data_IF_396300351166
#
_entry.id   IF_396300351166
#
_cell.length_a   1.000
_cell.length_b   1.000
_cell.length_c   1.000
_cell.angle_alpha   90.00
_cell.angle_beta   90.00
_cell.angle_gamma   90.00
#
_symmetry.space_group_name_H-M   'P 1'
#
loop_
_entity.id
_entity.type
_entity.pdbx_description
1 polymer ?
#
# COMPACT_ATOMS: atom_id res chain seq x y z
N UNK A 1 -40.06 -8.05 -40.67
CA UNK A 1 -38.19 -8.30 -39.74
C UNK A 1 -38.39 -7.69 -38.71
N UNK A 2 -37.92 -8.50 -37.47
CA UNK A 2 -37.71 -8.00 -36.15
C UNK A 2 -36.12 -7.04 -36.30
N UNK A 3 -35.93 -5.91 -36.20
CA UNK A 3 -34.76 -5.27 -36.01
C UNK A 3 -34.02 -5.45 -34.59
N UNK A 4 -33.20 -6.31 -34.31
CA UNK A 4 -32.28 -5.91 -33.14
C UNK A 4 -31.78 -5.24 -32.98
N UNK A 5 -31.83 -4.36 -32.09
CA UNK A 5 -30.47 -3.16 -31.78
C UNK A 5 -29.30 -3.88 -30.88
N UNK A 6 -28.38 -3.82 -32.46
CA UNK A 6 -26.88 -4.45 -31.61
C UNK A 6 -26.12 -2.58 -30.80
N UNK A 7 -26.67 -2.75 -29.99
CA UNK A 7 -26.09 -1.82 -28.71
C UNK A 7 -24.71 -1.83 -29.16
N UNK A 8 -23.67 -1.73 -29.67
CA UNK A 8 -22.50 -0.70 -29.83
C UNK A 8 -22.16 0.37 -29.10
N UNK A 9 -22.27 -0.23 -27.89
CA UNK A 9 -21.80 0.77 -26.54
C UNK A 9 -19.79 0.42 -26.18
N UNK A 10 -19.01 1.76 -26.41
CA UNK A 10 -17.72 1.04 -26.11
C UNK A 10 -18.05 0.02 -24.35
N UNK A 11 -16.96 -0.64 -24.53
CA UNK A 11 -17.74 -1.50 -23.34
C UNK A 11 -17.26 -0.60 -22.03
N UNK A 12 -18.25 -0.80 -21.07
CA UNK A 12 -18.48 0.01 -19.55
C UNK A 12 -16.97 -0.07 -19.01
N UNK A 13 -16.27 0.70 -18.41
CA UNK A 13 -14.88 0.00 -17.70
C UNK A 13 -15.31 0.40 -16.56
N UNK A 14 -15.07 -0.36 -15.51
CA UNK A 14 -15.39 0.17 -13.83
C UNK A 14 -13.62 0.47 -13.59
N UNK A 15 -13.40 1.67 -12.71
CA UNK A 15 -12.27 2.00 -12.17
C UNK A 15 -12.27 1.30 -11.01
N UNK A 16 -11.01 0.43 -10.99
CA UNK A 16 -10.48 -0.37 -9.45
C UNK A 16 -9.12 -0.12 -9.37
N UNK A 17 -9.05 1.10 -7.78
CA UNK A 17 -7.84 1.36 -7.55
C UNK A 17 -7.81 0.90 -5.66
N UNK A 18 -6.72 0.66 -5.58
CA UNK A 18 -6.07 -0.03 -4.39
C UNK A 18 -5.03 0.73 -3.99
N UNK A 19 -5.17 1.66 -3.41
CA UNK A 19 -4.30 2.39 -2.50
C UNK A 19 -3.67 1.99 -1.41
N UNK A 20 -2.41 1.93 -1.03
CA UNK A 20 -1.74 1.28 -0.17
C UNK A 20 -0.21 1.48 0.17
N UNK A 21 0.39 1.30 1.07
CA UNK A 21 1.61 1.52 1.53
C UNK A 21 2.55 1.23 1.80
N UNK A 22 2.45 -0.37 0.59
CA UNK A 22 3.17 -0.88 -0.06
C UNK A 22 2.45 -2.34 -0.56
N UNK A 23 3.07 -3.09 -1.98
CA UNK A 23 2.49 -4.28 -2.57
C UNK A 23 3.44 -5.00 -2.71
N UNK A 24 4.79 -5.12 -1.82
CA UNK A 24 5.48 -6.22 -1.55
C UNK A 24 6.21 -7.12 -0.31
N UNK A 25 5.62 -6.57 0.59
CA UNK A 25 6.14 -7.15 1.86
C UNK A 25 4.29 -7.44 2.71
N UNK A 26 3.81 -6.02 2.72
CA UNK A 26 2.97 -5.89 3.29
C UNK A 26 1.85 -6.87 3.59
N UNK A 27 1.70 -7.44 4.48
CA UNK A 27 0.60 -8.69 4.03
C UNK A 27 -0.94 -8.36 4.25
N UNK A 28 -1.70 -7.43 4.76
CA UNK A 28 -2.66 -6.90 4.83
C UNK A 28 -2.97 -6.25 3.46
N UNK A 29 -2.05 -5.18 2.34
CA UNK A 29 -1.72 -4.89 1.59
C UNK A 29 -1.95 -6.22 0.29
N UNK A 30 -0.68 -7.10 0.32
CA UNK A 30 -0.49 -7.87 -0.72
C UNK A 30 -1.83 -8.82 -0.83
N UNK A 31 -2.58 -9.50 0.30
CA UNK A 31 -3.13 -10.47 0.78
C UNK A 31 -4.79 -9.97 -0.10
N UNK A 32 -5.13 -8.22 0.44
CA UNK A 32 -5.38 -7.27 -0.13
C UNK A 32 -6.06 -7.48 -1.76
N UNK A 33 -4.55 -7.04 -2.40
CA UNK A 33 -4.63 -6.96 -4.16
C UNK A 33 -4.86 -8.69 -4.48
N UNK A 34 -4.50 -9.64 -4.40
CA UNK A 34 -4.45 -11.06 -4.34
C UNK A 34 -6.30 -11.15 -4.31
N UNK A 35 -7.33 -10.53 -3.53
CA UNK A 35 -8.21 -10.91 -3.16
C UNK A 35 -9.15 -10.19 -4.36
N UNK A 36 -8.79 -9.18 -4.37
CA UNK A 36 -9.46 -7.91 -5.78
C UNK A 36 -9.02 -8.85 -7.03
N UNK A 37 -8.21 -9.30 -7.18
CA UNK A 37 -7.33 -10.22 -8.37
C UNK A 37 -8.22 -11.61 -8.60
N UNK A 38 -8.67 -12.03 -7.21
CA UNK A 38 -9.54 -13.13 -7.46
C UNK A 38 -11.01 -12.91 -7.56
N UNK A 39 -11.48 -11.71 -6.75
CA UNK A 39 -12.78 -11.18 -7.00
C UNK A 39 -13.36 -10.75 -8.87
N UNK A 40 -12.29 -10.39 -9.36
CA UNK A 40 -12.18 -9.99 -10.69
C UNK A 40 -12.49 -11.30 -11.66
N UNK A 41 -11.47 -12.77 -11.16
CA UNK A 41 -11.55 -14.00 -11.90
C UNK A 41 -12.99 -14.44 -11.66
N UNK A 42 -13.41 -14.29 -10.31
CA UNK A 42 -15.08 -14.62 -10.40
C UNK A 42 -15.87 -14.38 -11.00
N UNK A 43 -16.05 -12.90 -11.07
CA UNK A 43 -16.64 -12.35 -11.91
C UNK A 43 -15.98 -12.17 -13.72
N UNK A 44 -15.28 -12.99 -14.08
CA UNK A 44 -14.82 -12.86 -15.74
C UNK A 44 -16.36 -12.76 -16.87
N UNK A 45 -16.72 -13.99 -16.65
CA UNK A 45 -17.59 -14.48 -17.69
C UNK A 45 -18.80 -13.61 -17.56
N UNK A 46 -18.97 -13.04 -16.34
CA UNK A 46 -20.32 -12.10 -16.12
C UNK A 46 -19.98 -10.76 -16.91
N UNK A 47 -18.89 -10.29 -16.54
CA UNK A 47 -18.61 -9.22 -16.64
C UNK A 47 -18.32 -9.06 -18.50
N UNK A 48 -17.76 -10.13 -19.00
CA UNK A 48 -17.53 -10.57 -20.63
C UNK A 48 -19.14 -11.00 -21.24
N UNK A 49 -19.95 -11.35 -20.70
CA UNK A 49 -21.70 -11.27 -21.36
C UNK A 49 -22.02 -10.10 -21.25
N UNK A 50 -22.04 -8.79 -20.06
CA UNK A 50 -22.43 -7.73 -19.62
C UNK A 50 -21.54 -6.51 -21.01
N UNK A 51 -20.74 -6.83 -21.97
CA UNK A 51 -19.60 -6.40 -22.35
C UNK A 51 -19.09 -5.09 -21.69
N UNK A 52 -18.10 -5.61 -20.34
CA UNK A 52 -17.95 -4.91 -18.75
C UNK A 52 -16.19 -5.24 -18.33
N UNK A 53 -15.65 -4.49 -18.73
CA UNK A 53 -14.22 -4.72 -17.99
C UNK A 53 -13.85 -3.87 -16.71
N UNK A 54 -12.87 -4.47 -16.10
CA UNK A 54 -12.24 -3.81 -15.38
C UNK A 54 -10.95 -3.16 -15.14
N UNK A 55 -10.70 -2.28 -14.92
CA UNK A 55 -9.38 -1.37 -15.15
C UNK A 55 -8.48 -1.53 -13.54
N UNK A 56 -7.41 -2.34 -13.32
CA UNK A 56 -7.13 -2.32 -11.91
C UNK A 56 -6.27 -1.44 -11.85
N UNK A 57 -6.38 -0.37 -11.10
CA UNK A 57 -4.96 0.38 -10.55
C UNK A 57 -4.35 0.16 -9.37
N UNK A 58 -3.40 -0.63 -8.59
CA UNK A 58 -2.97 -0.78 -7.75
C UNK A 58 -1.59 0.63 -7.54
N UNK A 59 -1.88 1.68 -6.46
CA UNK A 59 -0.83 2.54 -6.11
C UNK A 59 -0.39 2.66 -4.83
N UNK A 60 0.96 2.61 -4.82
CA UNK A 60 1.71 2.66 -3.92
C UNK A 60 1.94 4.53 -3.06
N UNK A 61 1.51 4.44 -1.88
CA UNK A 61 1.33 5.87 -1.71
C UNK A 61 2.89 6.16 -0.95
N UNK A 62 3.95 7.13 -1.69
CA UNK A 62 5.16 6.98 -1.06
C UNK A 62 5.46 8.10 -0.61
N UNK A 63 4.64 9.32 0.04
CA UNK A 63 4.49 10.78 0.30
C UNK A 63 2.93 11.07 1.26
N UNK A 64 3.48 11.51 2.35
CA UNK A 64 2.41 12.52 2.73
C UNK A 64 1.33 13.51 1.83
N UNK A 65 2.12 14.30 0.90
CA UNK A 65 1.52 15.26 -0.14
C UNK A 65 0.78 14.56 -1.17
N UNK A 66 1.25 12.73 -1.93
CA UNK A 66 0.70 12.04 -2.53
C UNK A 66 -0.69 11.94 -1.33
N UNK A 67 -1.11 11.55 -0.35
CA UNK A 67 -1.60 11.03 0.46
C UNK A 67 -2.75 12.20 0.84
N UNK A 68 -2.16 13.48 0.87
CA UNK A 68 -3.51 14.17 0.69
C UNK A 68 -4.02 14.50 -0.67
N UNK A 69 -2.96 14.79 -1.78
CA UNK A 69 -3.67 14.56 -2.75
C UNK A 69 -4.83 13.66 -3.24
N UNK A 70 -4.31 12.55 -2.95
CA UNK A 70 -5.40 11.25 -2.95
C UNK A 70 -6.71 10.96 -2.07
N UNK A 71 -6.55 11.73 -0.97
CA UNK A 71 -7.13 11.95 0.12
C UNK A 71 -7.52 10.57 0.79
N UNK A 72 -5.82 9.92 0.71
CA UNK A 72 -5.40 8.73 1.64
C UNK A 72 -5.82 8.73 2.89
N UNK A 73 -6.77 8.13 3.80
CA UNK A 73 -6.93 7.97 5.09
C UNK A 73 -6.10 6.97 6.10
N UNK A 74 -6.01 5.16 5.24
CA UNK A 74 -5.91 3.98 5.71
C UNK A 74 -5.51 3.11 4.74
N UNK A 75 -4.29 2.15 4.94
CA UNK A 75 -3.92 1.23 4.49
C UNK A 75 -4.52 -0.25 4.58
N UNK A 76 -4.78 -0.87 3.52
CA UNK A 76 -5.22 -0.72 2.04
C UNK A 76 -6.47 -0.01 1.99
N UNK A 77 -6.44 0.69 0.92
CA UNK A 77 -8.09 1.37 0.73
C UNK A 77 -8.49 1.08 -0.95
N UNK A 78 -9.44 0.29 -1.27
CA UNK A 78 -9.96 0.25 -2.17
C UNK A 78 -11.42 0.95 -2.59
N UNK A 79 -10.84 1.42 -3.99
CA UNK A 79 -11.99 2.43 -4.31
C UNK A 79 -12.63 1.78 -5.95
N UNK A 80 -13.93 2.59 -6.17
CA UNK A 80 -14.43 1.56 -7.63
C UNK A 80 -15.51 2.91 -7.98
N UNK A 81 -14.49 3.14 -9.25
CA UNK A 81 -15.03 4.87 -9.72
C UNK A 81 -14.40 6.15 -8.92
N UNK A 82 -13.95 5.68 -8.50
CA UNK A 82 -13.37 7.11 -6.90
C UNK A 82 -14.09 6.75 -5.80
N UNK A 83 -14.80 5.82 -5.54
CA UNK A 83 -15.57 6.14 -4.44
C UNK A 83 -15.19 4.43 -3.84
N UNK A 84 -14.77 5.02 -2.26
CA UNK A 84 -14.58 3.90 -1.35
C UNK A 84 -15.62 2.84 -1.17
N UNK A 85 -15.02 1.21 -1.13
CA UNK A 85 -16.28 -0.09 -0.92
C UNK A 85 -16.35 -0.03 0.60
N UNK A 86 -16.24 0.57 1.43
CA UNK A 86 -16.46 0.49 2.91
C UNK A 86 -16.43 1.78 3.34
N UNK A 87 -17.70 1.85 3.64
CA UNK A 87 -17.76 3.35 4.56
C UNK A 87 -17.23 3.48 6.28
N UNK A 88 -16.89 2.55 6.68
CA UNK A 88 -16.24 2.43 7.92
C UNK A 88 -14.61 2.82 7.83
N UNK A 89 -14.02 3.34 9.04
CA UNK A 89 -12.72 3.38 9.19
C UNK A 89 -12.61 2.24 9.92
N UNK A 90 -12.20 1.54 10.18
CA UNK A 90 -11.75 0.87 11.51
C UNK A 90 -9.87 0.47 11.39
N UNK A 91 -9.18 0.42 12.36
CA UNK A 91 -7.98 0.15 12.01
C UNK A 91 -7.17 -0.37 13.53
N UNK A 92 -6.32 -1.23 13.27
CA UNK A 92 -5.50 -2.20 14.09
C UNK A 92 -4.41 -1.92 13.90
N UNK A 93 -3.42 -2.19 14.63
CA UNK A 93 -1.42 -2.36 14.45
C UNK A 93 -1.27 -3.28 13.41
N UNK A 94 -0.49 -2.95 12.28
CA UNK A 94 -0.34 -3.93 11.11
C UNK A 94 1.34 -3.90 11.60
N UNK A 95 1.99 -4.89 12.15
CA UNK A 95 3.10 -5.68 12.18
C UNK A 95 4.32 -5.20 10.76
N UNK A 96 3.66 -5.50 9.49
CA UNK A 96 3.99 -5.36 8.74
C UNK A 96 4.63 -3.93 7.90
N UNK A 97 3.35 -3.19 8.27
CA UNK A 97 4.20 -1.32 8.31
C UNK A 97 4.64 -0.51 9.53
N UNK A 98 4.55 -1.40 10.46
CA UNK A 98 5.52 -0.97 11.68
C UNK A 98 6.75 -1.47 11.37
N UNK A 99 7.47 -2.27 11.16
CA UNK A 99 8.10 -3.09 10.41
C UNK A 99 8.63 -2.03 9.11
N UNK A 100 7.92 -1.99 8.31
CA UNK A 100 8.24 -1.69 6.85
C UNK A 100 8.40 0.20 6.99
N UNK A 101 8.57 0.89 7.99
CA UNK A 101 8.86 2.77 8.15
C UNK A 101 9.92 2.35 9.67
N UNK A 102 9.92 0.65 9.85
CA UNK A 102 10.82 0.57 11.70
C UNK A 102 10.35 1.80 12.57
N UNK A 103 9.17 1.93 12.60
CA UNK A 103 8.30 3.08 13.36
C UNK A 103 7.39 2.12 14.50
N UNK A 104 7.00 2.70 15.71
CA UNK A 104 6.17 2.15 16.31
C UNK A 104 4.85 2.53 16.37
N UNK A 105 3.70 1.04 16.13
CA UNK A 105 2.43 1.05 16.31
C UNK A 105 1.88 1.71 14.70
N UNK A 106 1.93 1.48 13.30
CA UNK A 106 1.31 1.25 12.37
C UNK A 106 -0.21 0.58 12.67
N UNK A 107 -0.78 1.71 12.60
CA UNK A 107 -2.46 1.46 12.37
C UNK A 107 -2.63 1.21 11.27
N UNK A 108 -3.14 0.17 10.66
CA UNK A 108 -3.92 0.00 9.45
C UNK A 108 -5.13 -0.30 9.26
N UNK A 109 -6.19 -0.39 8.31
CA UNK A 109 -7.38 -0.89 7.93
C UNK A 109 -7.64 -2.10 8.34
N UNK A 110 -8.82 -2.17 9.33
CA UNK A 110 -9.60 -3.94 9.68
C UNK A 110 -10.65 -3.47 8.58
N UNK A 111 -11.13 -4.40 7.69
CA UNK A 111 -12.29 -4.76 7.14
C UNK A 111 -13.40 -5.43 7.60
N UNK A 112 -14.58 -5.18 7.92
CA UNK A 112 -15.56 -5.67 8.63
C UNK A 112 -16.96 -6.18 7.62
N UNK A 113 -17.18 -7.25 7.96
CA UNK A 113 -17.76 -7.88 6.05
C UNK A 113 -18.83 -9.36 6.87
N UNK A 114 -19.76 -9.18 7.16
CA UNK A 114 -20.91 -10.34 7.37
C UNK A 114 -20.49 -10.34 8.73
N UNK A 115 -20.49 -9.46 9.60
CA UNK A 115 -20.22 -9.24 11.14
C UNK A 115 -18.92 -9.63 11.32
N UNK A 116 -17.67 -10.28 10.63
CA UNK A 116 -16.22 -10.67 10.99
C UNK A 116 -15.33 -9.43 10.34
N UNK A 117 -14.65 -9.63 11.48
CA UNK A 117 -13.15 -8.79 11.32
C UNK A 117 -12.02 -9.19 10.15
N UNK A 118 -11.59 -8.79 9.65
CA UNK A 118 -10.50 -8.96 8.22
C UNK A 118 -9.44 -8.36 8.35
N UNK A 119 -8.04 -8.70 8.35
CA UNK A 119 -7.29 -7.99 8.19
C UNK A 119 -6.80 -7.49 6.37
N UNK A 120 -7.82 -8.15 5.90
CA UNK A 120 -7.08 -8.23 4.09
C UNK A 120 -8.79 -7.62 3.90
N UNK A 121 -9.05 -7.49 2.91
CA UNK A 121 -10.37 -6.92 2.15
C UNK A 121 -10.89 -8.78 1.64
N UNK A 122 -12.28 -9.12 2.21
CA UNK A 122 -12.46 -10.50 1.54
C UNK A 122 -13.12 -10.58 0.01
N UNK A 123 -13.03 -11.45 -0.07
CA UNK A 123 -13.06 -11.59 -1.87
C UNK A 123 -14.40 -11.49 -2.04
N UNK A 124 -15.52 -11.49 -0.81
CA UNK A 124 -16.85 -11.65 -1.13
C UNK A 124 -17.27 -10.03 -0.78
N UNK A 125 -16.80 -9.44 0.05
CA UNK A 125 -16.85 -7.54 0.21
C UNK A 125 -16.36 -6.98 -1.47
N UNK A 126 -15.12 -7.25 -2.07
CA UNK A 126 -15.43 -6.81 -3.17
C UNK A 126 -15.67 -7.36 -4.83
N UNK A 127 -16.57 -8.16 -4.37
CA UNK A 127 -17.60 -8.80 -5.45
C UNK A 127 -19.14 -7.89 -5.59
N UNK A 128 -19.08 -8.01 -3.90
CA UNK A 128 -20.59 -7.52 -3.83
C UNK A 128 -20.19 -5.90 -4.18
N UNK A 129 -19.34 -5.06 -3.74
CA UNK A 129 -19.01 -3.88 -4.25
C UNK A 129 -19.11 -3.79 -5.91
N UNK A 130 -18.09 -4.59 -6.62
CA UNK A 130 -18.27 -4.43 -7.95
C UNK A 130 -19.72 -4.91 -8.52
N UNK A 131 -20.66 -5.58 -7.70
CA UNK A 131 -21.80 -6.11 -8.50
C UNK A 131 -22.73 -4.80 -8.08
N UNK A 132 -22.80 -3.83 -7.16
CA UNK A 132 -23.61 -3.19 -6.43
C UNK A 132 -23.25 -1.93 -7.36
N UNK A 133 -21.95 -1.78 -7.97
CA UNK A 133 -21.65 -0.76 -8.75
C UNK A 133 -22.11 -1.15 -10.33
N UNK A 134 -22.36 -2.17 -10.75
CA UNK A 134 -22.75 -2.58 -12.04
C UNK A 134 -24.02 -2.34 -11.82
N UNK A 135 -24.73 -3.18 -11.03
CA UNK A 135 -26.53 -2.94 -10.81
C UNK A 135 -27.30 -1.94 -10.95
N UNK A 136 -26.78 -0.92 -9.53
CA UNK A 136 -27.15 0.59 -9.05
C UNK A 136 -27.68 1.55 -10.03
N UNK A 137 -26.62 1.26 -10.86
CA UNK A 137 -26.60 2.12 -12.31
C UNK A 137 -26.88 4.04 -12.60
N UNK A 138 -27.41 4.16 -10.64
CA UNK A 138 -27.15 5.67 -10.23
C UNK A 138 -25.19 6.29 -10.45
N UNK A 139 -24.66 7.36 -10.84
CA UNK A 139 -23.75 7.40 -10.13
C UNK A 139 -23.28 7.64 -9.03
N UNK A 140 -22.42 7.43 -7.79
CA UNK A 140 -22.22 6.95 -6.52
C UNK A 140 -23.06 8.61 -6.57
N UNK A 141 -23.76 8.37 -5.30
CA UNK A 141 -24.31 9.63 -4.69
C UNK A 141 -23.45 10.77 -4.90
N UNK A 142 -23.58 11.98 -4.71
CA UNK A 142 -22.32 12.88 -4.04
C UNK A 142 -22.61 12.80 -2.22
N UNK A 143 -22.14 11.41 -1.94
CA UNK A 143 -21.04 10.97 -0.74
C UNK A 143 -20.09 12.23 -1.06
N UNK A 144 -20.34 13.30 -0.49
CA UNK A 144 -19.23 14.44 0.01
C UNK A 144 -18.23 13.38 0.44
N UNK A 145 -16.92 13.13 -0.27
CA UNK A 145 -16.01 12.13 0.34
C UNK A 145 -15.95 12.55 1.93
N UNK A 146 -15.75 12.00 2.64
CA UNK A 146 -14.94 12.41 4.32
C UNK A 146 -13.58 12.72 3.86
N UNK A 147 -13.55 14.08 3.60
CA UNK A 147 -13.05 14.84 3.22
C UNK A 147 -11.73 14.85 4.30
N UNK A 148 -10.61 14.12 4.38
CA UNK A 148 -10.42 14.29 5.44
C UNK A 148 -8.92 15.60 5.31
N UNK A 149 -9.22 16.19 6.26
CA UNK A 149 -9.38 17.87 5.88
C UNK A 149 -7.82 17.90 5.80
N UNK A 150 -7.17 17.05 6.39
CA UNK A 150 -5.68 16.74 6.21
C UNK A 150 -5.18 15.32 6.40
N UNK A 151 -4.27 15.29 6.47
CA UNK A 151 -3.68 13.46 6.57
C UNK A 151 -3.84 12.91 7.93
N UNK A 152 -3.77 11.44 7.96
CA UNK A 152 -4.20 10.93 9.24
C UNK A 152 -2.70 11.20 10.20
N UNK A 153 -2.73 10.74 11.39
CA UNK A 153 -1.53 11.18 12.07
C UNK A 153 -0.45 9.81 11.91
N UNK A 154 -1.27 8.99 12.49
CA UNK A 154 -0.76 7.27 11.55
C UNK A 154 0.12 7.39 10.28
N UNK A 155 -0.47 7.80 9.24
CA UNK A 155 0.19 8.22 7.69
C UNK A 155 1.47 9.27 7.82
N UNK A 156 1.15 10.35 8.56
CA UNK A 156 2.20 11.27 9.02
C UNK A 156 2.92 10.66 9.41
N UNK A 157 3.19 9.94 10.63
CA UNK A 157 4.32 9.09 11.52
C UNK A 157 4.81 8.12 10.36
N UNK A 158 4.49 6.98 9.46
CA UNK A 158 4.77 6.33 8.93
C UNK A 158 5.90 6.72 7.54
N UNK A 159 5.28 8.54 7.40
CA UNK A 159 5.73 8.69 6.12
C UNK A 159 6.99 10.02 6.69
N UNK A 160 7.02 10.41 8.29
CA UNK A 160 8.20 11.13 8.70
C UNK A 160 9.35 9.34 9.10
N UNK A 161 8.73 8.47 9.32
CA UNK A 161 10.40 7.56 9.95
C UNK A 161 10.90 7.02 8.81
N UNK A 162 9.63 6.69 7.96
CA UNK A 162 10.65 6.33 6.18
C UNK A 162 11.44 7.27 5.47
N UNK A 163 11.18 8.08 5.72
CA UNK A 163 12.01 9.90 5.66
C UNK A 163 13.47 9.60 6.31
N UNK A 164 13.19 9.44 7.85
CA UNK A 164 14.42 9.38 8.36
C UNK A 164 15.45 8.01 8.24
N UNK A 165 14.88 6.57 8.02
CA UNK A 165 15.62 5.75 8.03
C UNK A 165 16.18 5.71 6.32
N UNK A 166 15.72 6.56 5.29
CA UNK A 166 16.14 7.14 4.01
C UNK A 166 17.63 8.04 4.13
N UNK A 167 17.52 8.79 5.81
CA UNK A 167 18.56 9.58 5.90
C UNK A 167 19.71 9.30 6.83
N UNK A 168 19.87 7.97 6.51
CA UNK A 168 21.15 6.99 7.56
C UNK A 168 22.12 7.52 6.86
N UNK A 169 22.54 8.98 6.90
CA UNK A 169 23.86 9.71 6.23
C UNK A 169 23.94 10.68 7.49
N UNK A 170 24.70 11.00 7.61
CA UNK A 170 25.30 12.15 8.54
C UNK A 170 24.88 13.20 8.34
N UNK A 171 24.63 14.70 9.49
CA UNK A 171 23.76 15.64 8.81
C UNK A 171 24.87 16.45 8.56
N UNK A 172 24.55 17.95 7.65
CA UNK A 172 25.60 18.27 7.00
C UNK A 172 26.63 19.12 7.71
N UNK A 173 26.46 19.50 8.56
CA UNK A 173 27.43 19.73 9.94
C UNK A 173 28.49 19.09 10.57
N UNK A 174 27.83 17.17 10.43
CA UNK A 174 28.48 16.68 10.92
C UNK A 174 29.69 15.58 10.34
N UNK A 175 29.45 15.46 8.76
CA UNK A 175 30.24 15.52 7.32
C UNK A 175 31.51 15.42 7.50
N UNK A 176 32.23 16.43 8.02
CA UNK A 176 33.69 16.43 8.23
C UNK A 176 33.82 15.34 9.30
N UNK A 177 33.28 14.90 9.95
CA UNK A 177 33.30 13.91 11.51
C UNK A 177 32.76 12.43 11.19
N UNK A 178 32.20 12.32 10.81
CA UNK A 178 30.96 11.12 10.66
C UNK A 178 32.11 10.05 9.14
N UNK A 179 32.40 8.50 9.80
CA UNK A 179 32.94 7.79 8.82
C UNK A 179 32.58 6.90 9.53
N UNK A 180 32.47 5.10 8.72
CA UNK A 180 31.84 4.56 8.99
C UNK A 180 32.50 2.69 9.45
N UNK A 181 32.03 1.89 9.86
CA UNK A 181 31.50 0.92 10.91
C UNK A 181 33.37 0.76 11.76
N UNK A 182 33.57 -0.38 11.33
CA UNK A 182 34.69 -1.35 11.30
C UNK A 182 36.38 -0.24 11.30
N UNK A 183 36.68 0.18 10.04
CA UNK A 183 37.35 0.85 9.11
C UNK A 183 37.41 2.24 8.47
N UNK A 184 37.08 2.90 9.53
CA UNK A 184 37.54 4.26 9.17
C UNK A 184 39.25 4.60 9.12
N UNK A 185 40.00 3.39 8.91
CA UNK A 185 41.67 3.28 8.84
C UNK A 185 42.17 4.15 8.10
N UNK A 186 41.61 4.06 7.04
CA UNK A 186 42.24 5.08 5.90
C UNK A 186 40.65 5.68 5.04
N UNK A 187 40.04 6.68 6.13
CA UNK A 187 39.10 7.14 5.67
C UNK A 187 38.60 7.94 4.34
N UNK A 188 39.69 8.61 3.87
CA UNK A 188 40.27 8.86 2.24
C UNK A 188 41.59 8.47 2.01
N UNK A 189 42.10 7.35 1.86
CA UNK A 189 43.08 6.73 1.34
C UNK A 189 42.46 7.37 -0.23
N UNK A 190 44.05 7.33 -1.24
CA UNK A 190 43.19 8.12 -2.67
C UNK A 190 42.83 7.50 -3.93
N UNK A 191 41.23 7.34 -3.16
CA UNK A 191 39.89 7.14 -4.31
C UNK A 191 40.11 6.08 -4.88
N UNK A 192 38.88 5.44 -4.57
CA UNK A 192 37.39 5.70 -5.16
C UNK A 192 36.79 6.19 -4.25
N UNK A 193 36.39 7.62 -4.57
CA UNK A 193 35.25 8.59 -3.44
C UNK A 193 33.71 7.73 -4.24
N UNK A 194 33.51 6.24 -3.76
CA UNK A 194 32.23 5.71 -4.08
C UNK A 194 30.87 5.91 -2.89
N UNK A 195 30.52 7.48 -2.70
CA UNK A 195 28.87 7.06 -0.88
C UNK A 195 28.16 5.81 -1.31
N UNK A 196 27.50 6.76 -2.44
CA UNK A 196 28.59 7.82 -2.79
C UNK A 196 30.29 8.80 -1.31
N UNK A 197 31.23 8.51 0.02
CA UNK A 197 32.21 7.34 0.47
C UNK A 197 31.90 7.07 1.77
N UNK A 198 31.69 8.34 2.62
CA UNK A 198 32.23 8.34 3.77
C UNK A 198 31.37 9.43 5.00
N UNK A 199 30.43 8.35 5.98
CA UNK A 199 29.72 9.37 7.04
C UNK A 199 28.20 8.85 6.44
N UNK A 200 27.56 7.47 5.23
CA UNK A 200 26.73 6.79 5.28
C UNK A 200 26.76 5.25 5.78
N UNK A 201 25.59 4.62 6.91
CA UNK A 201 25.73 3.52 6.81
C UNK A 201 24.97 2.59 5.88
N UNK A 202 25.06 1.54 5.84
CA UNK A 202 24.04 0.54 4.60
C UNK A 202 23.37 -0.24 5.84
N UNK A 203 22.22 -0.03 5.85
CA UNK A 203 21.46 -0.66 6.65
C UNK A 203 21.63 -2.41 6.51
N UNK A 204 22.12 -3.38 7.30
CA UNK A 204 21.61 -4.46 7.27
C UNK A 204 20.95 -5.36 6.23
N UNK A 205 20.94 -6.42 5.10
CA UNK A 205 20.31 -7.05 5.10
C UNK A 205 20.17 -8.34 6.16
N UNK A 206 18.90 -8.39 6.53
CA UNK A 206 18.29 -9.35 7.12
C UNK A 206 18.85 -11.38 6.55
N UNK A 207 19.60 -11.49 7.47
CA UNK A 207 19.56 -13.25 6.86
C UNK A 207 20.31 -14.08 8.11
N UNK A 208 18.79 -14.73 8.20
CA UNK A 208 18.72 -15.62 9.54
C UNK A 208 19.71 -17.09 9.17
N UNK A 209 20.49 -17.56 10.18
CA UNK A 209 20.87 -18.72 10.10
C UNK A 209 21.38 -19.33 11.66
N UNK A 210 20.98 -19.81 12.29
CA UNK A 210 20.96 -21.19 13.12
C UNK A 210 22.12 -21.77 13.94
N UNK A 211 21.63 -21.21 15.35
CA UNK A 211 22.87 -21.65 16.64
C UNK A 211 23.21 -23.22 16.49
N UNK A 212 24.51 -23.69 16.45
CA UNK A 212 24.64 -24.78 16.76
C UNK A 212 26.23 -24.81 17.32
N UNK A 213 25.97 -25.56 19.07
CA UNK A 213 27.30 -26.01 19.66
C UNK A 213 28.18 -24.81 20.36
N UNK A 214 29.02 -25.34 21.25
CA UNK A 214 28.66 -26.46 22.23
C UNK A 214 29.96 -27.09 22.48
N UNK A 215 30.50 -26.83 23.65
CA UNK A 215 31.72 -27.10 24.31
C UNK A 215 33.26 -27.30 23.89
N UNK A 216 33.68 -26.57 24.27
CA UNK A 216 34.86 -27.31 25.00
C UNK A 216 35.76 -25.91 25.65
N UNK A 217 36.63 -26.39 27.07
CA UNK A 217 36.90 -25.57 27.85
C UNK A 217 37.07 -26.22 29.79
#
# INVERSE_FOLDING_TARGET
MNISPVMNHPPRTLDLELLALDLSTCTPCVGTLANIQQAIALLQDLLKTMGMTISVRPIVIESESQARQLQFATSPTIRINGADIALETLERQCDSCTDLCGCEGINCRVWRYQGEEYTEAPVGMIVDAILGTIYNHQQPAIVLPNTYADVPNNLKQFFNSKAEQSSACCSVNEQATCCDADKKTECCGTQVATPATCGCQSLRTLNVESAKHGKRG
#
